data_IF_244488617158
#
_entry.id   IF_244488617158
#
_cell.length_a   1.000
_cell.length_b   1.000
_cell.length_c   1.000
_cell.angle_alpha   90.00
_cell.angle_beta   90.00
_cell.angle_gamma   90.00
#
_symmetry.space_group_name_H-M   'P 1'
#
loop_
_entity.id
_entity.type
_entity.pdbx_description
1 polymer ?
#
# COMPACT_ATOMS: atom_id res chain seq x y z
N UNK A 1 32.15 -10.50 -1.50
CA UNK A 1 32.34 -9.47 -2.54
C UNK A 1 32.59 -9.52 -4.10
N UNK A 2 32.43 -8.56 -4.69
CA UNK A 2 32.68 -8.77 -5.93
C UNK A 2 33.92 -7.84 -6.50
N UNK A 3 35.60 -8.04 -7.09
CA UNK A 3 36.35 -7.60 -7.01
C UNK A 3 36.90 -6.42 -5.84
N UNK A 4 36.57 -6.66 -4.41
CA UNK A 4 36.44 -6.15 -3.51
C UNK A 4 35.80 -5.19 -2.88
N UNK A 5 34.48 -5.18 -4.03
CA UNK A 5 33.73 -4.37 -3.91
C UNK A 5 32.21 -4.91 -2.65
N UNK A 6 31.67 -4.09 -2.03
CA UNK A 6 30.68 -4.78 -1.20
C UNK A 6 29.37 -3.31 -1.15
N UNK A 7 28.27 -3.54 -1.05
CA UNK A 7 27.65 -2.67 -1.34
C UNK A 7 25.90 -3.30 -0.73
N UNK A 8 25.28 -2.84 -0.18
CA UNK A 8 24.09 -2.89 0.75
C UNK A 8 22.71 -2.35 0.07
N UNK A 9 21.78 -2.83 -0.17
CA UNK A 9 20.36 -2.35 -0.45
C UNK A 9 19.64 -2.63 0.33
N UNK A 10 18.87 -1.54 0.79
CA UNK A 10 17.87 -1.14 1.66
C UNK A 10 16.55 -1.24 1.00
N UNK A 11 15.55 -2.02 1.14
CA UNK A 11 14.02 -1.91 0.81
C UNK A 11 12.78 -1.81 1.95
N UNK A 12 12.00 -0.91 1.50
CA UNK A 12 10.69 -0.97 2.18
C UNK A 12 11.45 -0.34 3.88
N UNK A 13 12.10 0.76 3.19
CA UNK A 13 12.95 1.88 4.77
C UNK A 13 11.71 2.41 5.34
N UNK A 14 11.92 2.40 6.85
CA UNK A 14 11.28 3.09 7.68
C UNK A 14 11.87 4.30 8.54
N UNK A 15 11.31 4.73 9.27
CA UNK A 15 11.74 5.44 10.43
C UNK A 15 12.53 4.98 11.18
N UNK A 16 12.45 3.75 11.77
CA UNK A 16 13.16 3.21 13.04
C UNK A 16 14.61 2.37 11.85
N UNK A 17 14.88 2.86 10.63
CA UNK A 17 15.90 1.63 10.14
C UNK A 17 16.73 3.34 10.18
N UNK A 18 16.55 4.81 10.57
CA UNK A 18 17.42 5.81 10.89
C UNK A 18 18.36 4.80 11.65
N UNK A 19 19.48 5.17 11.48
CA UNK A 19 21.14 5.10 12.41
C UNK A 19 22.01 5.16 11.40
N UNK A 20 23.18 5.24 12.17
CA UNK A 20 24.72 4.89 11.97
C UNK A 20 25.14 3.81 11.60
N UNK A 21 25.22 3.05 10.27
CA UNK A 21 25.65 2.23 9.86
C UNK A 21 27.44 2.07 9.30
N UNK A 22 27.40 0.73 9.94
CA UNK A 22 29.50 1.13 10.13
C UNK A 22 29.89 -0.32 9.07
N UNK A 23 30.44 -0.15 7.96
CA UNK A 23 31.00 -0.96 7.35
C UNK A 23 32.59 -2.06 7.73
N UNK A 24 32.58 -2.99 8.06
CA UNK A 24 33.73 -3.97 8.84
C UNK A 24 34.12 -4.89 7.88
N UNK A 25 35.75 -4.60 7.88
CA UNK A 25 36.30 -6.00 7.28
C UNK A 25 36.82 -6.90 7.98
N UNK A 26 36.76 -7.84 8.41
CA UNK A 26 36.91 -9.18 9.29
C UNK A 26 38.03 -9.96 8.10
N UNK A 27 39.06 -9.77 8.47
CA UNK A 27 39.86 -10.81 7.96
C UNK A 27 40.18 -12.05 9.15
N UNK A 28 39.91 -13.14 7.90
CA UNK A 28 40.58 -14.53 8.76
C UNK A 28 41.57 -14.94 8.95
N UNK A 29 42.47 -14.71 9.91
CA UNK A 29 43.67 -15.49 9.37
C UNK A 29 43.71 -17.31 9.52
N UNK A 30 44.44 -17.76 9.07
CA UNK A 30 44.99 -18.93 8.84
C UNK A 30 45.75 -19.69 9.99
N UNK A 31 46.68 -18.78 10.58
CA UNK A 31 47.40 -18.91 11.58
C UNK A 31 46.10 -19.05 12.87
N UNK A 32 46.75 -20.32 13.69
CA UNK A 32 46.16 -20.38 14.92
C UNK A 32 46.04 -19.59 16.10
N UNK A 33 47.15 -18.63 15.74
CA UNK A 33 47.41 -17.63 17.12
C UNK A 33 47.06 -16.33 17.09
N UNK A 34 46.45 -15.74 15.60
CA UNK A 34 46.16 -14.73 14.97
C UNK A 34 44.48 -14.78 15.38
N UNK A 35 43.93 -13.66 16.31
CA UNK A 35 42.60 -13.62 16.20
C UNK A 35 42.26 -12.64 15.06
N UNK A 36 40.73 -13.01 14.54
CA UNK A 36 40.10 -12.37 13.57
C UNK A 36 40.34 -10.81 14.23
N UNK A 37 40.58 -10.03 13.13
CA UNK A 37 41.26 -8.51 12.93
C UNK A 37 40.21 -7.87 12.11
N UNK A 38 38.44 -7.24 12.61
CA UNK A 38 38.14 -6.48 12.24
C UNK A 38 38.57 -5.10 11.85
N UNK A 39 38.79 -4.39 10.62
CA UNK A 39 39.06 -3.49 10.18
C UNK A 39 37.71 -3.10 10.10
N UNK A 40 37.66 -1.02 10.80
CA UNK A 40 37.00 -0.50 10.59
C UNK A 40 36.69 0.47 8.89
N UNK A 41 36.03 0.20 7.86
CA UNK A 41 36.03 1.34 6.70
C UNK A 41 35.34 2.33 7.12
N UNK A 42 34.16 2.46 6.75
CA UNK A 42 33.08 3.70 6.80
C UNK A 42 32.07 3.28 7.64
N UNK A 43 31.50 4.76 7.85
CA UNK A 43 30.50 4.98 8.88
C UNK A 43 29.51 6.22 7.80
N UNK A 44 28.53 5.49 7.67
CA UNK A 44 27.06 6.35 6.95
C UNK A 44 25.85 6.54 7.79
N UNK A 45 25.49 7.45 7.92
CA UNK A 45 24.44 7.72 8.94
C UNK A 45 22.98 8.00 8.00
N UNK A 46 22.21 7.38 8.44
CA UNK A 46 20.72 6.82 7.60
C UNK A 46 19.68 7.87 8.36
N UNK A 47 19.30 8.82 7.49
CA UNK A 47 18.44 9.46 8.11
C UNK A 47 16.81 9.68 7.31
N UNK A 48 15.80 8.91 7.67
CA UNK A 48 14.75 8.76 7.29
C UNK A 48 13.40 10.05 8.34
N UNK A 49 12.68 10.11 7.54
CA UNK A 49 11.75 11.30 8.17
C UNK A 49 10.71 11.17 7.28
N UNK A 50 9.22 11.38 8.24
CA UNK A 50 7.53 11.38 7.29
C UNK A 50 8.42 12.46 6.85
N UNK A 51 7.32 13.07 5.45
CA UNK A 51 7.08 13.91 4.64
C UNK A 51 5.95 14.59 5.34
N UNK A 52 5.70 16.46 5.78
CA UNK A 52 5.10 16.25 6.64
C UNK A 52 4.24 16.88 5.27
N UNK A 53 3.05 15.88 6.14
CA UNK A 53 1.87 16.21 5.07
C UNK A 53 1.49 17.43 5.07
N UNK A 54 1.67 18.04 4.10
CA UNK A 54 1.07 19.51 3.93
C UNK A 54 -0.36 19.49 3.91
N UNK A 55 -0.64 19.95 4.98
CA UNK A 55 -1.99 20.28 5.28
C UNK A 55 -1.72 21.60 4.24
N UNK A 56 -3.28 21.53 3.48
CA UNK A 56 -3.76 22.45 1.64
C UNK A 56 -4.35 23.40 2.68
N UNK A 57 -3.26 24.58 3.20
CA UNK A 57 -3.79 25.41 3.58
C UNK A 57 -3.75 26.08 2.60
N UNK A 58 -5.16 26.82 1.93
CA UNK A 58 -4.97 27.69 0.63
C UNK A 58 -4.45 29.01 0.97
N UNK A 59 -3.03 29.16 1.02
CA UNK A 59 -2.46 30.97 1.00
C UNK A 59 -1.74 30.61 -0.20
N UNK A 60 -2.69 31.54 -0.89
CA UNK A 60 -2.20 31.94 -2.24
C UNK A 60 -1.18 32.80 -2.38
N UNK A 61 0.17 32.14 -1.99
CA UNK A 61 1.75 32.99 -2.34
C UNK A 61 2.20 33.01 -4.25
N UNK A 62 2.01 33.77 -4.48
CA UNK A 62 1.98 34.20 -5.87
C UNK A 62 3.18 34.38 -6.35
N UNK A 63 4.57 33.25 -6.90
CA UNK A 63 5.95 33.41 -7.10
C UNK A 63 5.40 33.90 -8.68
N UNK A 64 5.96 34.86 -8.89
CA UNK A 64 6.50 35.29 -10.26
C UNK A 64 7.19 35.06 -10.99
N UNK A 65 7.01 35.75 -12.55
CA UNK A 65 7.75 35.81 -13.67
C UNK A 65 8.56 34.80 -13.97
N UNK A 66 8.49 34.19 -15.37
CA UNK A 66 8.80 34.95 -16.52
C UNK A 66 8.18 33.72 -17.83
N UNK A 67 7.21 34.41 -18.72
CA UNK A 67 7.38 34.48 -20.37
C UNK A 67 7.94 33.04 -20.99
N UNK A 68 6.94 32.40 -21.49
CA UNK A 68 7.07 32.40 -23.60
C UNK A 68 5.47 31.69 -23.65
N UNK A 69 5.27 32.24 -24.89
CA UNK A 69 4.02 32.08 -25.76
C UNK A 69 2.61 31.13 -25.71
N UNK A 70 1.73 31.19 -25.94
CA UNK A 70 0.29 30.48 -26.39
C UNK A 70 0.65 29.94 -27.64
N UNK A 71 -0.14 28.81 -28.47
CA UNK A 71 -1.39 29.30 -28.42
C UNK A 71 -2.50 28.36 -28.43
N UNK A 72 -3.58 28.69 -28.17
CA UNK A 72 -4.88 28.22 -28.17
C UNK A 72 -5.11 26.86 -28.37
N UNK A 73 -6.34 26.30 -27.27
CA UNK A 73 -7.45 25.23 -27.12
C UNK A 73 -8.30 25.73 -26.50
N UNK A 74 -9.66 25.43 -26.66
CA UNK A 74 -10.86 26.17 -26.17
C UNK A 74 -10.99 25.04 -24.69
N UNK A 75 -10.89 25.85 -23.73
CA UNK A 75 -12.82 25.28 -22.27
C UNK A 75 -13.53 24.34 -22.92
N UNK A 76 -13.79 23.44 -22.17
CA UNK A 76 -14.64 22.72 -21.81
C UNK A 76 -14.36 20.73 -21.42
N UNK A 77 -14.08 20.72 -20.45
CA UNK A 77 -14.37 19.75 -19.79
C UNK A 77 -15.65 19.16 -18.55
N UNK A 78 -16.63 19.12 -19.59
CA UNK A 78 -17.96 18.43 -18.74
C UNK A 78 -17.75 17.33 -18.06
N UNK A 79 -17.02 17.10 -17.07
CA UNK A 79 -16.56 15.56 -16.29
C UNK A 79 -17.88 15.35 -15.89
N UNK A 80 -18.83 14.58 -16.58
CA UNK A 80 -19.73 13.53 -16.38
C UNK A 80 -19.72 12.06 -16.87
N UNK A 81 -19.54 11.32 -16.23
CA UNK A 81 -19.38 9.64 -17.22
C UNK A 81 -17.96 9.58 -16.65
N UNK A 82 -17.74 8.52 -15.83
CA UNK A 82 -17.43 6.95 -16.00
C UNK A 82 -17.46 6.79 -14.46
N UNK A 83 -19.00 6.16 -14.46
CA UNK A 83 -18.24 6.05 -12.51
C UNK A 83 -19.58 5.21 -11.79
N UNK A 84 -20.54 4.67 -13.09
CA UNK A 84 -21.87 3.63 -12.36
C UNK A 84 -22.26 2.71 -12.67
N UNK A 85 -21.31 1.84 -13.32
CA UNK A 85 -21.59 0.82 -13.95
C UNK A 85 -21.33 -0.55 -12.84
N UNK A 86 -20.57 -0.37 -11.90
CA UNK A 86 -19.87 -1.01 -10.91
C UNK A 86 -21.34 -1.72 -10.08
N UNK A 87 -21.76 -0.21 -8.91
CA UNK A 87 -22.81 -0.50 -8.36
C UNK A 87 -24.25 -0.45 -8.62
N UNK A 88 -24.52 -0.33 -10.16
CA UNK A 88 -26.13 -0.86 -10.21
C UNK A 88 -25.75 -2.48 -10.81
N UNK A 89 -24.84 -3.19 -10.82
CA UNK A 89 -25.07 -4.56 -10.94
C UNK A 89 -25.18 -5.25 -10.18
N UNK A 90 -24.10 -4.82 -9.05
CA UNK A 90 -24.22 -5.58 -7.63
C UNK A 90 -26.01 -5.31 -7.10
N UNK A 91 -26.10 -4.37 -7.10
CA UNK A 91 -27.60 -3.89 -7.06
C UNK A 91 -28.98 -5.34 -7.38
N UNK A 92 -29.01 -5.25 -9.09
CA UNK A 92 -29.44 -6.09 -9.30
C UNK A 92 -29.38 -7.80 -8.95
N UNK A 93 -28.09 -8.16 -8.64
CA UNK A 93 -28.24 -9.46 -7.99
C UNK A 93 -28.37 -9.93 -6.80
N UNK A 94 -28.07 -8.63 -5.76
CA UNK A 94 -29.03 -8.85 -4.63
C UNK A 94 -29.99 -8.93 -4.56
N UNK A 95 -31.18 -8.14 -5.26
CA UNK A 95 -32.25 -7.63 -5.65
C UNK A 95 -33.05 -9.59 -6.41
N UNK A 96 -32.57 -9.80 -7.42
CA UNK A 96 -32.70 -10.63 -7.56
C UNK A 96 -32.57 -12.09 -7.39
N UNK A 97 -31.39 -12.27 -6.16
CA UNK A 97 -31.20 -12.57 -4.80
C UNK A 97 -32.23 -12.65 -3.74
N UNK A 98 -32.48 -12.28 -3.39
CA UNK A 98 -33.37 -11.84 -2.67
C UNK A 98 -35.02 -11.87 -2.77
N UNK A 99 -35.81 -12.25 -4.36
CA UNK A 99 -36.84 -12.37 -4.65
C UNK A 99 -36.87 -13.99 -5.14
N UNK A 100 -35.63 -14.91 -5.80
CA UNK A 100 -35.17 -15.98 -5.68
C UNK A 100 -35.58 -16.75 -4.33
N UNK A 101 -34.90 -16.32 -3.57
CA UNK A 101 -35.29 -16.60 -2.09
C UNK A 101 -36.86 -16.43 -1.44
N UNK A 102 -36.95 -15.31 -1.33
CA UNK A 102 -38.50 -14.81 -1.24
C UNK A 102 -39.67 -16.28 -1.73
N UNK A 103 -39.68 -16.62 -3.29
CA UNK A 103 -40.40 -17.24 -4.09
C UNK A 103 -40.18 -18.35 -3.52
N UNK A 104 -38.64 -19.28 -3.35
CA UNK A 104 -38.31 -20.42 -2.86
C UNK A 104 -39.21 -20.83 -1.29
N UNK A 105 -38.89 -19.94 -0.30
CA UNK A 105 -39.33 -19.76 0.92
C UNK A 105 -41.34 -20.06 0.93
N UNK A 106 -41.64 -19.11 -0.36
CA UNK A 106 -43.23 -19.36 -0.25
C UNK A 106 -43.57 -20.87 -1.13
N UNK A 107 -42.59 -21.77 -1.44
CA UNK A 107 -42.61 -22.86 -2.11
C UNK A 107 -42.42 -23.87 -1.30
N UNK A 108 -41.40 -23.59 -0.27
CA UNK A 108 -40.88 -24.65 0.68
C UNK A 108 -41.93 -24.43 1.61
N UNK A 109 -43.34 -24.46 1.56
CA UNK A 109 -44.35 -24.50 2.87
C UNK A 109 -45.49 -25.33 2.04
N UNK A 110 -45.36 -26.76 2.17
CA UNK A 110 -46.05 -28.03 2.19
C UNK A 110 -46.72 -27.88 3.70
N UNK A 111 -48.07 -28.00 4.04
CA UNK A 111 -48.44 -28.33 5.30
C UNK A 111 -48.81 -29.70 6.23
N UNK A 112 -48.85 -29.46 7.56
CA UNK A 112 -49.52 -30.60 8.37
C UNK A 112 -48.62 -31.75 8.63
N UNK A 113 -48.45 -31.89 9.80
CA UNK A 113 -49.24 -33.50 10.55
C UNK A 113 -48.04 -34.09 11.20
N UNK A 114 -48.16 -33.77 12.88
CA UNK A 114 -48.72 -35.10 13.75
C UNK A 114 -47.00 -35.70 14.49
N UNK A 115 -47.13 -35.43 15.49
CA UNK A 115 -46.47 -36.44 16.67
C UNK A 115 -45.32 -37.07 16.68
N UNK A 116 -44.31 -36.81 17.50
CA UNK A 116 -44.12 -37.77 19.08
C UNK A 116 -42.80 -37.77 19.66
N UNK A 117 -42.73 -37.39 20.99
CA UNK A 117 -42.13 -37.64 21.98
C UNK A 117 -40.46 -37.27 22.03
N UNK A 118 -39.73 -37.14 22.78
CA UNK A 118 -39.79 -37.40 24.05
C UNK A 118 -38.00 -37.06 24.52
N UNK A 119 -37.97 -36.17 25.53
CA UNK A 119 -37.01 -35.48 27.08
C UNK A 119 -35.33 -35.63 26.61
N UNK A 120 -34.62 -35.10 27.48
CA UNK A 120 -34.56 -35.75 28.65
C UNK A 120 -34.54 -34.88 30.20
#
# INVERSE_FOLDING_TARGET
MKNGDASVLLKNVNIDDSGTYECWVITRSTNRRSRDLGEFVRSIHLSVSERPEKEINDEHHQYGDANDEQPGGPRGYDGLGVGLGLVGLVGVVVVAGLVVKSKRAKEKRPSESVDEKLNP
#
